data_IF_930880516163
#
_entry.id   IF_930880516163
#
_cell.length_a   1.000
_cell.length_b   1.000
_cell.length_c   1.000
_cell.angle_alpha   90.00
_cell.angle_beta   90.00
_cell.angle_gamma   90.00
#
_symmetry.space_group_name_H-M   'P 1'
#
loop_
_entity.id
_entity.type
_entity.pdbx_description
1 polymer ?
#
# COMPACT_ATOMS: atom_id res chain seq x y z
N UNK A 1 -31.56 21.78 3.25
CA UNK A 1 -31.30 20.08 3.13
C UNK A 1 -30.47 19.72 2.63
N UNK A 2 -29.45 18.98 3.32
CA UNK A 2 -28.73 18.34 2.09
C UNK A 2 -28.85 17.06 1.91
N UNK A 3 -28.68 17.28 0.79
CA UNK A 3 -29.29 16.19 -0.27
C UNK A 3 -28.51 14.59 -0.15
N UNK A 4 -29.57 13.42 -0.27
CA UNK A 4 -28.95 12.31 0.40
C UNK A 4 -27.50 11.62 -0.03
N UNK A 5 -27.26 12.12 -1.20
CA UNK A 5 -26.39 12.17 -2.03
C UNK A 5 -24.87 12.57 -1.58
N UNK A 6 -25.10 13.68 -0.76
CA UNK A 6 -24.01 14.62 -0.44
C UNK A 6 -23.02 14.01 0.94
N UNK A 7 -24.48 13.26 1.86
CA UNK A 7 -24.49 12.52 3.13
C UNK A 7 -23.05 11.23 2.96
N UNK A 8 -24.08 10.44 1.85
CA UNK A 8 -22.81 8.97 0.76
C UNK A 8 -21.65 9.47 0.90
N UNK A 9 -21.22 10.82 0.20
CA UNK A 9 -20.16 10.96 -0.60
C UNK A 9 -19.13 11.36 1.01
N UNK A 10 -20.09 12.25 1.78
CA UNK A 10 -19.13 12.60 2.92
C UNK A 10 -18.85 11.48 4.12
N UNK A 11 -19.77 10.27 4.25
CA UNK A 11 -19.41 9.19 4.99
C UNK A 11 -18.53 8.61 3.90
N UNK A 12 -18.47 8.16 3.14
CA UNK A 12 -17.76 7.23 1.94
C UNK A 12 -16.26 8.21 2.25
N UNK A 13 -16.30 9.27 2.15
CA UNK A 13 -14.67 10.14 2.64
C UNK A 13 -14.09 10.19 4.28
N UNK A 14 -15.04 9.67 4.64
CA UNK A 14 -14.85 9.47 6.53
C UNK A 14 -14.06 8.42 6.55
N UNK A 15 -14.69 7.25 6.23
CA UNK A 15 -14.41 5.85 5.68
C UNK A 15 -13.16 5.54 5.56
N UNK A 16 -13.04 6.25 4.11
CA UNK A 16 -11.73 6.24 3.59
C UNK A 16 -10.45 6.83 4.31
N UNK A 17 -10.49 7.90 4.82
CA UNK A 17 -9.45 8.52 6.16
C UNK A 17 -9.49 7.80 6.80
N UNK A 18 -10.50 6.89 7.93
CA UNK A 18 -10.56 6.11 8.58
C UNK A 18 -9.54 4.66 8.64
N UNK A 19 -9.45 4.49 6.96
CA UNK A 19 -9.06 3.21 6.85
C UNK A 19 -7.23 3.16 6.25
N UNK A 20 -6.98 4.71 5.98
CA UNK A 20 -5.69 5.34 5.73
C UNK A 20 -4.64 5.53 7.02
N UNK A 21 -5.53 5.77 7.85
CA UNK A 21 -5.26 6.21 9.12
C UNK A 21 -4.63 4.80 10.00
N UNK A 22 -5.63 4.04 9.73
CA UNK A 22 -5.45 2.74 10.03
C UNK A 22 -4.14 1.98 9.94
N UNK A 23 -4.10 1.97 8.72
CA UNK A 23 -3.31 1.45 7.53
C UNK A 23 -1.95 2.00 8.35
N UNK A 24 -2.02 3.76 8.53
CA UNK A 24 -0.32 3.82 8.64
C UNK A 24 0.07 3.54 10.21
N UNK A 25 -0.86 3.56 11.05
CA UNK A 25 -0.68 3.13 12.29
C UNK A 25 -0.27 1.40 12.57
N UNK A 26 -0.89 1.12 11.69
CA UNK A 26 -0.67 -0.54 11.87
C UNK A 26 1.26 -0.79 11.00
N UNK A 27 1.29 -0.09 10.27
CA UNK A 27 2.48 -0.03 9.08
C UNK A 27 3.73 0.42 10.31
N UNK A 28 3.40 1.60 11.02
CA UNK A 28 4.32 1.95 11.99
C UNK A 28 4.38 0.84 13.53
N UNK A 29 3.51 0.35 13.55
CA UNK A 29 3.85 -0.72 14.68
C UNK A 29 4.39 -1.43 14.06
N UNK A 30 4.41 -2.09 12.73
CA UNK A 30 5.16 -3.49 12.21
C UNK A 30 6.47 -2.86 12.12
N UNK A 31 6.71 -1.65 11.83
CA UNK A 31 7.74 -1.09 11.05
C UNK A 31 8.75 -1.14 12.81
N UNK A 32 8.30 -0.69 14.05
CA UNK A 32 8.89 -1.14 15.04
C UNK A 32 9.27 -2.06 15.25
N UNK A 33 8.33 -3.10 15.09
CA UNK A 33 8.42 -4.71 15.68
C UNK A 33 9.88 -5.15 14.78
N UNK A 34 9.58 -5.08 13.47
CA UNK A 34 10.93 -5.33 13.02
C UNK A 34 12.12 -4.78 13.11
N UNK A 35 12.49 -3.14 13.56
CA UNK A 35 13.81 -2.73 14.15
C UNK A 35 13.96 -3.41 15.26
N UNK A 36 13.50 -3.98 16.17
CA UNK A 36 13.11 -4.45 17.39
C UNK A 36 14.18 -5.53 16.79
N UNK A 37 13.67 -6.95 15.90
CA UNK A 37 14.34 -8.01 15.57
C UNK A 37 15.56 -7.60 14.77
N UNK A 38 15.60 -6.49 14.19
CA UNK A 38 17.06 -6.10 13.74
C UNK A 38 17.78 -5.89 14.65
N UNK A 39 17.57 -5.62 15.58
CA UNK A 39 18.09 -5.19 16.88
C UNK A 39 18.96 -6.18 17.52
N UNK A 40 17.67 -7.46 17.69
CA UNK A 40 17.83 -8.07 18.93
C UNK A 40 19.07 -9.32 18.51
N UNK A 41 18.94 -9.52 16.97
CA UNK A 41 19.18 -10.18 16.16
C UNK A 41 20.53 -10.44 15.62
N UNK A 42 20.80 -9.01 14.99
CA UNK A 42 21.49 -8.49 13.97
C UNK A 42 21.48 -8.97 12.26
N UNK A 43 20.63 -8.90 12.34
CA UNK A 43 19.28 -9.24 11.23
C UNK A 43 19.05 -7.88 9.97
N UNK A 44 18.90 -7.95 8.40
CA UNK A 44 18.41 -6.97 8.09
C UNK A 44 17.09 -7.39 7.64
N UNK A 45 15.82 -6.64 7.73
CA UNK A 45 14.49 -7.12 7.45
C UNK A 45 14.56 -5.62 6.37
N UNK A 46 14.01 -6.08 4.90
CA UNK A 46 13.28 -5.23 4.41
C UNK A 46 11.60 -5.47 4.17
N UNK A 47 10.89 -4.99 4.10
CA UNK A 47 9.18 -5.31 3.82
C UNK A 47 8.85 -4.67 2.97
N UNK A 48 8.12 -5.01 1.63
CA UNK A 48 7.23 -4.86 1.06
C UNK A 48 5.51 -4.34 0.95
N UNK A 49 4.91 -4.05 1.10
CA UNK A 49 3.30 -3.66 0.66
C UNK A 49 2.27 -3.24 -0.21
N UNK A 50 2.07 -4.36 -1.12
CA UNK A 50 1.21 -3.59 -2.06
C UNK A 50 -0.10 -3.25 -2.26
N UNK A 51 -0.37 -1.77 -2.30
CA UNK A 51 -1.39 -1.16 -1.79
C UNK A 51 -1.85 -0.42 -3.02
N UNK A 52 -3.32 -0.25 -3.26
CA UNK A 52 -3.77 0.58 -4.42
C UNK A 52 -3.34 0.99 -5.82
N UNK A 53 -2.42 -0.06 -5.83
CA UNK A 53 -1.82 -0.76 -7.00
C UNK A 53 -0.21 -0.25 -7.37
N UNK A 54 0.20 0.12 -6.10
CA UNK A 54 2.18 0.42 -5.94
C UNK A 54 2.49 -0.38 -4.76
N UNK A 55 3.30 -0.75 -5.11
CA UNK A 55 4.66 -1.37 -3.81
C UNK A 55 5.14 -0.21 -2.96
N UNK A 56 4.88 -0.21 -1.73
CA UNK A 56 5.49 0.63 -0.14
C UNK A 56 6.51 -0.34 0.03
N UNK A 57 8.10 0.08 -0.30
CA UNK A 57 8.86 -0.20 0.94
C UNK A 57 8.96 0.36 1.95
N UNK A 58 9.39 -0.36 3.11
CA UNK A 58 10.00 -0.16 4.61
C UNK A 58 11.03 -0.63 4.52
N UNK A 59 12.04 0.51 5.11
CA UNK A 59 13.47 -0.18 4.62
C UNK A 59 14.09 0.55 6.24
N UNK A 60 14.89 -0.65 6.78
CA UNK A 60 15.53 0.27 7.82
C UNK A 60 17.23 0.10 7.44
N UNK A 61 17.36 1.26 7.55
CA UNK A 61 18.88 1.63 7.29
C UNK A 61 19.66 0.90 7.64
N UNK A 62 21.13 0.71 6.28
CA UNK A 62 21.39 -0.69 6.62
C UNK A 62 22.80 -0.40 7.01
N UNK A 63 23.61 -1.12 7.86
CA UNK A 63 24.74 -0.62 8.65
C UNK A 63 25.86 0.05 7.73
N UNK A 64 25.58 0.34 6.55
CA UNK A 64 26.75 1.62 6.45
C UNK A 64 25.44 3.14 5.86
N UNK A 65 24.41 2.83 7.00
CA UNK A 65 24.05 4.36 6.71
C UNK A 65 23.11 4.40 5.22
N UNK A 66 22.99 3.64 4.36
CA UNK A 66 22.53 4.06 3.53
C UNK A 66 20.82 3.10 3.47
N UNK A 67 19.91 3.71 2.78
CA UNK A 67 18.53 3.16 2.27
C UNK A 67 18.44 2.00 1.56
N UNK A 68 18.22 0.62 1.93
CA UNK A 68 18.53 -0.09 0.54
C UNK A 68 17.08 0.23 -0.47
N UNK A 69 17.53 0.28 -1.61
CA UNK A 69 16.56 1.14 -2.76
C UNK A 69 16.16 -0.45 -3.21
N UNK A 70 14.43 -0.23 -3.26
CA UNK A 70 14.23 -1.73 -3.90
C UNK A 70 14.28 -1.14 -5.17
N UNK A 71 13.78 -2.49 -6.15
CA UNK A 71 13.81 -2.68 -7.56
C UNK A 71 12.86 -1.62 -7.78
N UNK A 72 12.67 -0.91 -8.83
CA UNK A 72 11.69 -0.46 -9.80
C UNK A 72 10.25 -1.06 -9.74
N UNK A 73 9.28 -0.23 -9.80
CA UNK A 73 8.03 -0.77 -9.80
C UNK A 73 7.99 -1.78 -11.11
N UNK A 74 8.33 -1.75 -12.06
CA UNK A 74 7.94 -2.40 -12.89
C UNK A 74 8.95 -4.03 -12.85
N UNK A 75 9.79 -4.09 -12.28
CA UNK A 75 10.80 -4.75 -12.16
C UNK A 75 9.96 -5.75 -10.74
N UNK A 76 9.31 -4.76 -9.63
CA UNK A 76 8.61 -5.48 -8.90
C UNK A 76 7.42 -6.32 -9.04
N UNK A 77 6.62 -5.75 -10.64
CA UNK A 77 5.40 -6.13 -10.81
C UNK A 77 5.86 -7.30 -11.40
N UNK A 78 7.07 -7.84 -12.26
CA UNK A 78 7.41 -8.64 -12.87
C UNK A 78 7.81 -9.99 -11.50
N UNK A 79 8.16 -9.33 -10.87
CA UNK A 79 8.59 -10.63 -9.64
C UNK A 79 7.96 -10.56 -8.91
N UNK A 80 6.96 -10.21 -8.77
CA UNK A 80 5.70 -10.35 -7.49
C UNK A 80 4.13 -9.59 -7.85
N UNK A 81 3.53 -10.89 -8.87
CA UNK A 81 2.38 -10.14 -9.71
C UNK A 81 1.50 -9.88 -8.49
N UNK A 82 0.51 -9.07 -8.50
CA UNK A 82 -0.39 -8.61 -7.87
C UNK A 82 -1.09 -9.82 -7.20
N UNK A 83 -0.73 -9.78 -6.20
CA UNK A 83 -1.89 -10.90 -5.08
C UNK A 83 -3.43 -10.93 -5.62
N UNK A 84 -3.62 -11.97 -6.08
CA UNK A 84 -5.13 -12.60 -6.28
C UNK A 84 -5.93 -11.72 -4.39
N UNK A 85 -6.12 -10.56 -4.83
CA UNK A 85 -6.64 -9.72 -3.62
C UNK A 85 -8.34 -10.47 -3.90
N UNK A 86 -8.94 -11.49 -3.30
CA UNK A 86 -10.65 -11.52 -3.28
C UNK A 86 -11.41 -10.55 -2.85
N UNK A 87 -10.86 -9.40 -2.79
CA UNK A 87 -11.77 -8.28 -2.03
C UNK A 87 -12.71 -7.84 -3.89
N UNK A 88 -14.14 -8.09 -3.78
CA UNK A 88 -14.64 -7.82 -4.97
C UNK A 88 -14.49 -5.40 -5.02
N UNK A 89 -14.21 -5.18 -4.05
CA UNK A 89 -13.92 -3.83 -4.37
C UNK A 89 -12.21 -3.26 -4.79
N UNK A 90 -11.29 -4.37 -5.14
CA UNK A 90 -10.52 -4.25 -5.12
C UNK A 90 -10.43 -4.27 -6.80
N UNK A 91 -11.50 -5.49 -7.45
CA UNK A 91 -11.35 -6.25 -8.77
C UNK A 91 -12.30 -4.52 -9.71
N UNK A 92 -13.07 -4.40 -8.91
CA UNK A 92 -14.02 -3.00 -9.37
C UNK A 92 -13.19 -1.92 -10.14
N UNK A 93 -12.00 -1.33 -8.81
CA UNK A 93 -11.05 -0.48 -9.13
C UNK A 93 -10.10 -0.86 -10.32
N UNK A 94 -9.33 -2.02 -10.46
CA UNK A 94 -8.62 -2.65 -11.50
C UNK A 94 -9.26 -2.44 -12.76
N UNK A 95 -10.38 -3.19 -12.49
CA UNK A 95 -10.86 -2.72 -13.81
C UNK A 95 -11.43 -1.54 -14.58
N UNK A 96 -11.92 -0.70 -13.86
CA UNK A 96 -12.24 0.87 -14.02
C UNK A 96 -10.81 1.73 -14.39
N UNK A 97 -9.69 1.23 -13.91
CA UNK A 97 -8.43 1.49 -14.73
C UNK A 97 -7.83 1.25 -16.27
N UNK A 98 -8.43 -0.23 -16.31
CA UNK A 98 -8.13 -0.82 -17.38
C UNK A 98 -9.01 -0.34 -18.79
N UNK A 99 -10.42 -0.01 -18.14
CA UNK A 99 -11.34 0.64 -19.06
C UNK A 99 -10.90 1.94 -19.37
N UNK A 100 -10.27 2.95 -18.75
CA UNK A 100 -9.85 4.54 -18.87
C UNK A 100 -8.65 4.89 -20.03
N UNK A 101 -8.06 3.72 -20.14
CA UNK A 101 -7.08 3.40 -20.71
C UNK A 101 -6.79 3.06 -22.36
N UNK A 102 -8.30 2.25 -22.68
CA UNK A 102 -8.45 2.10 -23.62
C UNK A 102 -9.87 2.89 -24.16
N UNK A 103 -9.90 4.25 -23.85
CA UNK A 103 -11.55 4.62 -24.21
C UNK A 103 -10.96 5.95 -24.89
N UNK A 104 -9.61 6.19 -25.11
CA UNK A 104 -9.05 7.15 -26.23
C UNK A 104 -9.20 6.41 -27.40
N UNK A 105 -9.95 6.16 -28.08
CA UNK A 105 -9.88 6.44 -29.99
C UNK A 105 -11.52 7.04 -29.86
#
# INVERSE_FOLDING_TARGET
>A
MASPQQSQVLSHSKARRAANNNYLRLSKTLYKKLAKLCQEYDTHVYFLAYRNGRFNGFVLIDKTGQRWSPPGQETLDKLYPPPVIKSLAYCRRAQRRRAKVHGNI
#
